data_IF_157191433603
#
_entry.id   IF_157191433603
#
_cell.length_a   1.000
_cell.length_b   1.000
_cell.length_c   1.000
_cell.angle_alpha   90.00
_cell.angle_beta   90.00
_cell.angle_gamma   90.00
#
_symmetry.space_group_name_H-M   'P 1'
#
loop_
_entity.id
_entity.type
_entity.pdbx_description
1 polymer ?
#
# COMPACT_ATOMS: atom_id res chain seq x y z
N UNK A 1 -18.35 -2.23 2.51
CA UNK A 1 -19.49 -2.09 3.84
C UNK A 1 -18.53 -3.24 5.15
N UNK A 2 -18.31 -2.64 6.11
CA UNK A 2 -17.34 -3.46 7.17
C UNK A 2 -17.82 -4.53 7.71
N UNK A 3 -17.40 -5.65 7.53
CA UNK A 3 -18.31 -6.71 8.01
C UNK A 3 -18.87 -7.12 9.45
N UNK A 4 -18.44 -6.21 9.78
CA UNK A 4 -18.68 -5.83 11.21
C UNK A 4 -20.18 -5.00 11.27
N UNK A 5 -19.96 -3.85 10.87
CA UNK A 5 -21.44 -2.94 10.91
C UNK A 5 -22.58 -3.65 10.68
N UNK A 6 -22.58 -5.17 9.65
CA UNK A 6 -23.99 -6.04 9.60
C UNK A 6 -23.87 -6.41 10.35
N UNK A 7 -23.18 -7.36 11.14
CA UNK A 7 -24.08 -7.98 12.49
C UNK A 7 -24.06 -7.46 13.50
N UNK A 8 -23.80 -5.85 13.97
CA UNK A 8 -24.70 -5.08 14.77
C UNK A 8 -25.93 -4.69 14.20
N UNK A 9 -26.12 -4.23 12.77
CA UNK A 9 -27.78 -3.85 12.36
C UNK A 9 -28.33 -4.96 12.24
N UNK A 10 -28.20 -6.83 12.34
CA UNK A 10 -28.63 -7.51 12.27
C UNK A 10 -28.95 -7.73 13.49
N UNK A 11 -28.40 -7.72 15.04
CA UNK A 11 -28.02 -8.24 16.23
C UNK A 11 -29.73 -7.24 16.80
N UNK A 12 -29.22 -5.67 16.22
CA UNK A 12 -30.06 -4.85 16.51
C UNK A 12 -31.61 -4.67 16.17
N UNK A 13 -31.91 -5.35 15.19
CA UNK A 13 -32.80 -5.74 14.39
C UNK A 13 -33.62 -6.91 14.66
N UNK A 14 -33.17 -8.19 15.07
CA UNK A 14 -33.77 -8.94 15.66
C UNK A 14 -34.37 -9.14 17.32
N UNK A 15 -33.58 -7.85 18.05
CA UNK A 15 -34.04 -7.43 19.59
C UNK A 15 -34.74 -6.25 19.56
N UNK A 16 -35.03 -6.02 17.92
CA UNK A 16 -36.45 -4.75 18.12
C UNK A 16 -37.43 -5.22 17.67
N UNK A 17 -37.04 -6.42 16.82
CA UNK A 17 -38.59 -7.58 16.73
C UNK A 17 -38.92 -8.49 17.64
N UNK A 18 -38.06 -8.81 18.42
CA UNK A 18 -38.30 -9.78 19.92
C UNK A 18 -38.81 -8.68 21.00
N UNK A 19 -38.58 -7.58 21.09
CA UNK A 19 -39.11 -6.65 21.73
C UNK A 19 -40.75 -5.90 21.72
N UNK A 20 -40.72 -5.50 20.39
CA UNK A 20 -41.96 -5.41 19.40
C UNK A 20 -42.88 -6.19 19.92
N UNK A 21 -42.47 -7.98 19.48
CA UNK A 21 -43.69 -8.87 19.36
C UNK A 21 -44.07 -9.26 20.98
N UNK A 22 -43.36 -8.75 21.79
CA UNK A 22 -43.15 -9.69 23.23
C UNK A 22 -43.82 -8.61 24.26
N UNK A 23 -43.68 -7.22 23.98
CA UNK A 23 -44.21 -6.25 25.21
C UNK A 23 -44.44 -4.86 24.14
N UNK A 24 -44.43 -4.32 23.02
CA UNK A 24 -45.45 -3.57 22.45
C UNK A 24 -44.49 -3.06 21.04
N UNK A 25 -45.81 -2.65 20.36
CA UNK A 25 -44.81 -2.24 19.09
C UNK A 25 -43.65 -0.48 19.14
N UNK A 26 -44.09 -0.30 20.05
CA UNK A 26 -43.29 1.32 19.76
C UNK A 26 -41.94 0.55 20.74
N UNK A 27 -42.12 -0.21 21.01
CA UNK A 27 -40.14 -0.63 22.45
C UNK A 27 -39.79 -0.96 20.89
N UNK A 28 -39.72 -1.29 19.80
CA UNK A 28 -38.93 -1.60 18.85
C UNK A 28 -38.09 -0.63 17.83
N UNK A 29 -38.64 0.24 17.96
CA UNK A 29 -38.53 1.71 17.37
C UNK A 29 -37.30 2.11 17.71
N UNK A 30 -36.91 2.70 18.90
CA UNK A 30 -35.64 2.78 19.36
C UNK A 30 -34.42 2.09 18.53
N UNK A 31 -34.94 0.48 18.27
CA UNK A 31 -33.53 -0.78 18.05
C UNK A 31 -33.53 -0.59 16.54
N UNK A 32 -34.74 -0.09 15.63
CA UNK A 32 -34.62 -0.05 14.25
C UNK A 32 -33.60 1.36 13.75
N UNK A 33 -34.13 2.58 14.87
CA UNK A 33 -33.52 3.26 14.68
C UNK A 33 -31.88 3.28 14.92
N UNK A 34 -31.51 2.90 15.59
CA UNK A 34 -30.06 2.32 15.75
C UNK A 34 -29.75 1.60 14.90
N UNK A 35 -30.21 0.47 14.49
CA UNK A 35 -29.58 -0.47 13.08
C UNK A 35 -29.75 0.24 12.02
N UNK A 36 -30.54 1.16 11.57
CA UNK A 36 -30.43 2.02 10.22
C UNK A 36 -28.84 3.20 10.71
N UNK A 37 -28.71 3.77 11.96
CA UNK A 37 -27.49 4.26 12.07
C UNK A 37 -26.12 3.26 12.15
N UNK A 38 -26.38 2.61 12.49
CA UNK A 38 -25.03 1.99 12.33
C UNK A 38 -24.78 1.48 11.14
N UNK A 39 -25.83 0.86 9.78
CA UNK A 39 -26.04 0.70 8.87
C UNK A 39 -25.30 1.96 7.87
N UNK A 40 -25.51 3.28 8.19
CA UNK A 40 -25.30 4.93 7.60
C UNK A 40 -24.03 4.49 8.27
N UNK A 41 -23.50 4.27 9.82
CA UNK A 41 -22.45 4.82 10.15
C UNK A 41 -21.21 3.98 9.82
N UNK A 42 -21.26 2.53 9.88
CA UNK A 42 -20.62 1.94 9.35
C UNK A 42 -20.55 1.70 7.54
N UNK A 43 -20.92 2.43 6.81
CA UNK A 43 -21.08 2.36 5.62
C UNK A 43 -19.51 2.99 5.19
N UNK A 44 -19.27 1.91 4.19
CA UNK A 44 -17.27 2.21 3.70
C UNK A 44 -18.02 3.73 2.95
N UNK A 45 -17.82 5.21 3.16
CA UNK A 45 -17.38 6.18 2.41
C UNK A 45 -17.45 6.17 1.20
N UNK A 46 -18.35 6.52 -0.35
CA UNK A 46 -17.15 6.40 -1.94
C UNK A 46 -15.38 6.91 -1.79
N UNK A 47 -15.18 5.93 -2.45
CA UNK A 47 -13.73 6.09 -2.61
C UNK A 47 -13.53 6.73 -4.01
N UNK A 48 -13.39 7.84 -4.47
CA UNK A 48 -13.20 7.73 -5.45
C UNK A 48 -11.56 7.18 -5.34
N UNK A 49 -11.35 6.18 -6.65
CA UNK A 49 -9.88 5.71 -6.77
C UNK A 49 -9.37 5.87 -7.83
N UNK A 50 -8.44 6.96 -7.84
CA UNK A 50 -8.04 7.76 -9.04
C UNK A 50 -7.22 7.06 -10.42
N UNK A 51 -7.82 6.83 -11.04
CA UNK A 51 -7.56 5.94 -12.55
C UNK A 51 -6.26 6.57 -13.50
N UNK A 52 -5.54 7.15 -13.06
CA UNK A 52 -4.45 7.79 -13.75
C UNK A 52 -3.62 7.60 -13.99
N UNK A 53 -2.98 7.30 -14.93
CA UNK A 53 -1.74 6.60 -15.23
C UNK A 53 -0.83 7.13 -14.14
N UNK A 54 0.54 6.00 -14.07
CA UNK A 54 0.88 5.71 -12.71
C UNK A 54 0.61 5.60 -11.06
N UNK A 55 -0.77 5.63 -10.91
CA UNK A 55 -1.29 5.31 -9.75
C UNK A 55 -1.75 3.88 -9.53
N UNK A 56 -1.26 4.03 -8.57
CA UNK A 56 -1.72 1.91 -7.92
C UNK A 56 -2.50 2.03 -6.43
N UNK A 57 -3.71 1.80 -6.71
CA UNK A 57 -4.34 1.52 -5.65
C UNK A 57 -4.17 -0.14 -5.21
N UNK A 58 -4.44 -0.54 -4.28
CA UNK A 58 -4.31 -2.21 -3.77
C UNK A 58 -4.82 -1.86 -2.08
N UNK A 59 -5.93 -2.80 -1.91
CA UNK A 59 -5.51 -3.55 -0.92
C UNK A 59 -4.76 -4.52 -0.42
N UNK A 60 -4.02 -4.11 0.81
CA UNK A 60 -3.14 -4.93 1.36
C UNK A 60 -3.64 -5.51 2.99
N UNK A 61 -3.03 -6.48 3.32
CA UNK A 61 -3.19 -7.38 4.59
C UNK A 61 -1.63 -6.61 4.80
N UNK A 62 -0.56 -6.38 4.64
CA UNK A 62 0.90 -5.82 5.43
C UNK A 62 1.19 -5.43 3.75
N UNK A 63 2.78 -4.09 3.90
CA UNK A 63 3.45 -4.12 3.06
C UNK A 63 4.84 -3.67 3.18
N UNK A 64 5.81 -3.97 3.13
CA UNK A 64 6.75 -3.75 2.96
C UNK A 64 7.34 -2.84 2.13
N UNK A 65 8.30 -1.56 2.93
CA UNK A 65 8.82 -0.14 1.73
C UNK A 65 10.14 -0.53 2.14
N UNK A 66 11.47 -0.25 1.13
CA UNK A 66 12.15 -0.10 1.41
C UNK A 66 12.94 1.48 1.32
N UNK A 67 13.06 1.42 2.76
CA UNK A 67 13.12 2.78 3.69
C UNK A 67 14.59 3.10 3.36
N UNK A 68 14.86 4.65 3.11
CA UNK A 68 16.69 5.04 2.92
C UNK A 68 17.70 4.27 3.91
N UNK A 69 17.45 3.84 5.03
CA UNK A 69 18.17 2.95 6.11
C UNK A 69 17.92 1.93 6.07
N UNK A 70 16.87 1.19 5.68
CA UNK A 70 16.40 -0.33 5.89
C UNK A 70 15.16 -0.54 5.26
N UNK A 71 14.38 -1.62 5.41
CA UNK A 71 13.27 -2.06 5.53
C UNK A 71 12.16 -1.92 6.33
N UNK A 72 11.25 -1.21 6.31
CA UNK A 72 9.58 -1.23 7.03
C UNK A 72 8.51 -1.79 6.60
N UNK A 73 8.40 -3.17 7.25
CA UNK A 73 7.02 -3.67 7.36
C UNK A 73 6.23 -3.25 8.15
N UNK A 74 4.72 -2.67 7.32
CA UNK A 74 3.66 -1.90 7.73
C UNK A 74 2.62 -2.78 7.59
N UNK A 75 2.18 -3.49 8.88
CA UNK A 75 0.81 -3.90 9.51
C UNK A 75 -0.77 -3.03 9.45
N UNK A 76 -1.33 -3.95 9.55
CA UNK A 76 -3.22 -3.21 9.52
C UNK A 76 -2.85 -2.76 11.32
N UNK A 77 -3.53 -1.21 11.26
CA UNK A 77 -3.35 -0.57 12.71
C UNK A 77 -2.15 -0.25 12.61
N UNK A 78 -1.41 0.17 12.05
CA UNK A 78 -0.13 0.59 12.37
C UNK A 78 0.29 2.57 12.55
N UNK A 79 0.80 2.53 13.54
CA UNK A 79 1.26 4.09 14.13
C UNK A 79 1.50 5.10 12.92
N UNK A 80 1.01 6.04 12.48
CA UNK A 80 1.09 7.23 11.71
C UNK A 80 2.85 7.05 11.52
N UNK A 81 3.27 7.10 10.45
CA UNK A 81 4.50 7.69 10.22
C UNK A 81 4.37 8.24 9.08
N UNK A 82 5.80 8.86 8.46
CA UNK A 82 6.34 9.74 7.50
C UNK A 82 7.64 9.42 7.19
N UNK A 83 8.12 8.65 6.05
CA UNK A 83 9.43 7.64 6.28
C UNK A 83 9.86 8.23 4.63
N UNK A 84 11.35 8.28 4.68
CA UNK A 84 12.13 8.76 3.49
C UNK A 84 11.98 7.33 2.82
N UNK A 85 12.01 6.99 1.42
CA UNK A 85 12.30 5.90 0.64
C UNK A 85 13.54 5.52 0.24
N UNK A 86 14.00 4.40 0.05
CA UNK A 86 15.34 4.14 -0.35
C UNK A 86 14.78 3.78 -2.21
N UNK A 87 16.05 3.44 -2.72
CA UNK A 87 15.82 2.65 -3.89
C UNK A 87 15.85 1.09 -3.60
N UNK A 88 14.58 -0.05 -3.87
CA UNK A 88 14.56 -0.97 -3.61
C UNK A 88 13.12 -1.93 -4.52
N UNK A 89 12.86 -2.74 -3.46
CA UNK A 89 11.39 -3.94 -3.68
C UNK A 89 10.94 -3.22 -2.75
N UNK A 90 9.44 -2.79 -2.99
CA UNK A 90 8.36 -2.76 -2.44
C UNK A 90 7.73 -4.10 -2.51
N UNK A 91 7.05 -4.70 -1.66
CA UNK A 91 6.38 -6.02 -1.24
C UNK A 91 4.86 -5.73 -0.94
N UNK A 92 3.76 -5.52 -1.26
CA UNK A 92 2.52 -6.03 -0.80
C UNK A 92 1.88 -7.12 -1.31
N UNK A 93 1.60 -7.66 0.19
CA UNK A 93 0.71 -8.67 0.51
C UNK A 93 -1.09 -8.29 0.47
N UNK A 94 -1.53 -8.97 -0.43
CA UNK A 94 -3.22 -9.22 -0.61
C UNK A 94 -3.77 -10.75 -0.71
N UNK A 95 -4.60 -10.98 -0.33
CA UNK A 95 -5.44 -11.85 -0.19
C UNK A 95 -4.50 -13.85 -0.38
N UNK A 96 -3.33 -13.65 0.74
CA UNK A 96 -2.21 -14.20 0.44
C UNK A 96 -1.49 -14.30 -0.90
N UNK A 97 -1.56 -13.10 -1.64
CA UNK A 97 -0.58 -13.08 -3.04
C UNK A 97 0.13 -12.01 -2.94
N UNK A 98 1.50 -12.26 -2.98
CA UNK A 98 2.68 -11.18 -3.18
C UNK A 98 2.73 -10.41 -4.42
N UNK A 99 2.70 -9.02 -4.61
CA UNK A 99 2.82 -8.25 -5.54
C UNK A 99 3.98 -7.81 -5.13
N UNK A 100 4.85 -7.46 -6.15
CA UNK A 100 6.11 -6.78 -5.70
C UNK A 100 6.45 -5.63 -6.81
N UNK A 101 7.39 -4.61 -6.94
CA UNK A 101 7.72 -3.54 -7.38
C UNK A 101 8.82 -3.18 -7.32
N UNK A 102 9.46 -2.66 -7.96
CA UNK A 102 11.18 -1.69 -7.99
C UNK A 102 10.56 -0.47 -7.59
N UNK A 103 11.08 0.41 -6.25
CA UNK A 103 10.95 1.64 -6.61
C UNK A 103 12.02 2.50 -6.15
N UNK A 104 12.18 3.62 -6.49
CA UNK A 104 13.03 4.33 -6.72
C UNK A 104 12.79 6.04 -5.64
N UNK A 105 12.98 5.55 -4.97
CA UNK A 105 13.46 6.89 -3.44
C UNK A 105 11.66 7.01 -3.82
N UNK A 106 11.77 8.70 -3.18
CA UNK A 106 10.71 9.30 -2.49
C UNK A 106 10.20 9.45 -1.28
N UNK A 107 8.90 9.64 -0.83
CA UNK A 107 8.21 9.35 0.71
C UNK A 107 7.39 8.18 0.74
N UNK A 108 7.24 7.84 2.19
CA UNK A 108 6.01 7.05 2.38
C UNK A 108 5.30 7.66 3.32
N UNK A 109 3.98 7.73 3.51
CA UNK A 109 3.17 8.12 4.15
C UNK A 109 2.07 6.92 5.26
N UNK A 110 2.39 6.59 6.35
CA UNK A 110 1.18 5.66 6.99
C UNK A 110 0.44 6.52 7.79
N UNK A 111 -0.64 6.91 7.52
CA UNK A 111 -2.04 7.58 8.19
C UNK A 111 -2.94 7.05 7.70
N UNK A 112 -4.31 6.48 9.19
CA UNK A 112 -5.63 5.99 9.10
C UNK A 112 -5.77 4.92 8.60
N UNK A 113 -4.82 4.29 8.36
CA UNK A 113 -4.70 2.61 7.71
C UNK A 113 -4.10 2.77 6.22
N UNK A 114 -3.76 3.80 6.38
CA UNK A 114 -3.41 4.16 4.60
C UNK A 114 -2.02 4.19 4.12
N UNK A 115 -1.46 3.76 3.59
CA UNK A 115 -0.14 3.82 2.83
C UNK A 115 0.12 4.30 1.56
N UNK A 116 0.67 5.37 1.87
CA UNK A 116 0.64 6.02 0.32
C UNK A 116 2.38 6.11 0.35
N UNK A 117 2.43 5.90 -1.07
CA UNK A 117 3.76 5.96 -1.33
C UNK A 117 3.85 6.92 -2.75
N UNK A 118 4.99 8.02 -2.64
CA UNK A 118 5.14 8.80 -3.50
C UNK A 118 6.74 8.57 -4.08
N UNK A 119 6.80 8.17 -5.10
CA UNK A 119 7.94 7.98 -5.77
C UNK A 119 8.30 8.55 -7.09
N UNK A 120 9.44 8.43 -7.56
CA UNK A 120 10.09 8.82 -8.69
C UNK A 120 9.38 7.79 -10.08
N UNK A 121 9.35 6.39 -9.76
CA UNK A 121 9.49 5.68 -10.62
C UNK A 121 9.12 4.11 -9.56
N UNK A 122 7.71 3.80 -10.48
CA UNK A 122 7.32 2.02 -9.78
C UNK A 122 7.57 1.52 -11.41
N UNK A 123 7.97 0.50 -10.96
CA UNK A 123 7.95 -1.05 -12.15
C UNK A 123 7.50 -2.13 -11.43
N UNK A 124 7.06 -2.79 -11.66
CA UNK A 124 5.86 -3.76 -11.77
C UNK A 124 7.67 -5.12 -11.76
N UNK A 125 7.81 -6.01 -10.75
CA UNK A 125 9.34 -6.47 -10.40
C UNK A 125 9.11 -7.89 -11.61
N UNK A 126 8.05 -8.21 -11.72
CA UNK A 126 7.66 -9.16 -13.12
C UNK A 126 7.88 -8.78 -14.87
N UNK A 127 8.16 -7.25 -14.38
CA UNK A 127 8.09 -6.62 -15.90
C UNK A 127 9.96 -6.12 -16.20
N UNK A 128 10.72 -6.43 -14.69
CA UNK A 128 11.73 -6.27 -14.89
C UNK A 128 12.87 -7.34 -15.22
N UNK A 129 13.47 -6.98 -16.26
CA UNK A 129 14.61 -7.53 -16.76
C UNK A 129 16.00 -7.22 -16.12
N UNK A 130 16.97 -8.50 -16.45
CA UNK A 130 18.07 -8.42 -15.41
C UNK A 130 18.99 -7.89 -16.07
N UNK A 131 18.98 -8.44 -18.05
CA UNK A 131 20.00 -8.02 -18.64
C UNK A 131 19.88 -6.33 -18.55
N UNK A 132 18.67 -6.26 -19.50
CA UNK A 132 18.77 -4.41 -19.20
C UNK A 132 18.90 -3.77 -17.96
N UNK A 133 18.82 -4.65 -16.97
CA UNK A 133 18.81 -3.89 -15.62
C UNK A 133 20.96 -3.71 -15.57
N UNK A 134 21.44 -4.50 -16.18
CA UNK A 134 22.85 -4.95 -15.69
C UNK A 134 23.49 -3.73 -17.06
N UNK A 135 22.87 -3.76 -18.19
CA UNK A 135 23.28 -2.59 -18.96
C UNK A 135 23.16 -1.29 -18.95
N UNK A 136 21.96 -1.29 -18.24
CA UNK A 136 22.08 0.29 -17.72
C UNK A 136 22.54 0.54 -16.72
N UNK A 137 23.46 -0.38 -15.32
CA UNK A 137 24.31 -0.15 -14.56
C UNK A 137 25.88 0.29 -15.34
N UNK A 138 26.12 -0.65 -16.19
CA UNK A 138 27.56 -0.59 -16.55
C UNK A 138 27.43 1.02 -17.76
N UNK A 139 26.31 1.18 -18.20
CA UNK A 139 25.73 2.86 -18.76
C UNK A 139 26.35 4.01 -18.73
N UNK A 140 25.85 3.56 -17.02
CA UNK A 140 26.10 4.93 -15.60
C UNK A 140 27.71 4.89 -15.43
N UNK A 141 28.33 3.28 -15.29
CA UNK A 141 29.36 3.17 -14.75
C UNK A 141 30.42 4.02 -15.76
N UNK A 142 30.19 3.70 -16.89
CA UNK A 142 30.95 4.01 -18.30
C UNK A 142 30.85 5.71 -18.80
N UNK A 143 30.07 6.25 -18.14
CA UNK A 143 29.76 8.10 -18.41
C UNK A 143 31.12 8.73 -17.51
N UNK A 144 31.53 9.10 -18.26
CA UNK A 144 32.74 10.34 -17.68
C UNK A 144 31.56 11.46 -16.67
N UNK A 145 32.60 11.64 -15.41
CA UNK A 145 31.85 12.70 -14.71
C UNK A 145 33.42 13.86 -13.92
N UNK A 146 33.12 14.78 -15.07
CA UNK A 146 34.21 15.83 -13.90
C UNK A 146 33.69 16.84 -12.86
N UNK A 147 34.10 17.18 -11.99
CA UNK A 147 33.50 18.03 -11.51
C UNK A 147 32.82 17.67 -10.25
N UNK A 148 32.90 17.60 -8.92
CA UNK A 148 32.23 16.86 -7.44
C UNK A 148 30.92 16.69 -8.04
N UNK A 149 29.94 17.91 -8.35
CA UNK A 149 28.93 17.19 -8.55
C UNK A 149 28.34 16.73 -9.96
N UNK A 150 28.94 16.46 -10.61
CA UNK A 150 28.56 15.46 -11.76
C UNK A 150 28.99 14.32 -11.41
N UNK A 151 30.64 14.03 -10.82
CA UNK A 151 30.40 12.97 -9.19
C UNK A 151 29.18 12.02 -8.71
N UNK A 152 28.81 13.62 -7.91
CA UNK A 152 27.72 13.03 -7.09
C UNK A 152 26.50 12.35 -7.74
N UNK A 153 26.08 12.91 -8.67
CA UNK A 153 25.12 12.29 -9.81
C UNK A 153 25.19 11.01 -9.93
N UNK A 154 26.29 10.83 -10.57
CA UNK A 154 26.98 9.39 -10.94
C UNK A 154 26.86 8.31 -10.08
N UNK A 155 27.19 8.81 -8.67
CA UNK A 155 26.99 7.86 -7.80
C UNK A 155 25.79 7.44 -7.67
N UNK A 156 24.77 8.66 -6.97
CA UNK A 156 23.26 7.90 -6.90
C UNK A 156 22.61 7.30 -8.16
N UNK A 157 22.70 7.49 -9.53
CA UNK A 157 22.75 6.80 -10.26
C UNK A 157 23.00 5.42 -10.18
N UNK A 158 24.68 5.11 -10.30
CA UNK A 158 25.15 3.92 -9.82
C UNK A 158 24.48 3.11 -8.69
N UNK A 159 23.89 4.23 -7.67
CA UNK A 159 23.16 3.72 -6.73
C UNK A 159 21.80 2.78 -6.81
N UNK A 160 21.04 3.87 -7.71
CA UNK A 160 20.27 3.36 -8.52
C UNK A 160 20.00 2.12 -8.71
N UNK A 161 21.09 2.28 -10.08
CA UNK A 161 20.84 1.17 -10.84
C UNK A 161 21.21 0.03 -10.49
N UNK A 162 22.36 -0.44 -9.05
CA UNK A 162 22.65 -1.26 -8.50
C UNK A 162 21.55 -2.19 -7.51
N UNK A 163 20.86 -1.11 -6.80
CA UNK A 163 19.13 -1.55 -6.61
C UNK A 163 18.55 -2.20 -7.54
N UNK A 164 18.30 -1.80 -8.80
CA UNK A 164 17.62 -2.03 -9.74
C UNK A 164 17.58 -3.38 -9.91
N UNK A 165 19.06 -3.49 -10.23
CA UNK A 165 19.58 -5.28 -10.59
C UNK A 165 19.59 -5.79 -9.58
N UNK A 166 19.67 -5.85 -8.42
CA UNK A 166 19.45 -6.70 -7.53
C UNK A 166 17.95 -7.23 -7.20
N UNK A 167 17.17 -6.58 -7.58
CA UNK A 167 15.74 -6.23 -7.32
C UNK A 167 15.24 -7.33 -8.54
N UNK A 168 15.66 -6.97 -9.86
CA UNK A 168 15.55 -8.07 -10.97
C UNK A 168 15.77 -9.73 -10.20
N UNK A 169 17.15 -9.29 -10.10
CA UNK A 169 18.17 -11.09 -9.62
C UNK A 169 17.09 -11.42 -8.27
N UNK A 170 16.53 -10.58 -7.87
CA UNK A 170 16.00 -11.69 -6.30
C UNK A 170 14.95 -11.58 -7.17
N UNK A 171 13.89 -11.30 -8.03
CA UNK A 171 12.92 -11.34 -8.59
C UNK A 171 12.71 -12.88 -8.83
N UNK A 172 14.14 -13.22 -10.36
CA UNK A 172 14.39 -13.86 -11.09
C UNK A 172 14.31 -15.32 -9.98
N UNK A 173 15.16 -15.17 -9.06
CA UNK A 173 15.09 -16.23 -7.65
C UNK A 173 13.91 -17.10 -7.05
N UNK A 174 13.09 -16.01 -7.63
CA UNK A 174 11.92 -16.38 -6.97
C UNK A 174 10.54 -16.81 -7.98
N UNK A 175 10.92 -17.41 -9.22
CA UNK A 175 10.20 -17.67 -10.39
C UNK A 175 10.71 -19.32 -10.27
#
# INVERSE_FOLDING_TARGET
>A
MVTTGLYYALGLSAAGFALGHFLAPWAALPFYVLAAFCLWFFRDPERDVPQEPGVVVSSADGVVVPLFDGELGVLPLHAPLIGRLGAGELRILSDGKLRAFFVDGGFVEVLNDVVSVMTSQAQSVEELDVEASAEALEAVMARKASGDDMLQRREDAARKARAMLRTARRAASRR
#
